data_IF_974480727958
#
_entry.id   IF_974480727958
#
_cell.length_a   1.000
_cell.length_b   1.000
_cell.length_c   1.000
_cell.angle_alpha   90.00
_cell.angle_beta   90.00
_cell.angle_gamma   90.00
#
_symmetry.space_group_name_H-M   'P 1'
#
loop_
_entity.id
_entity.type
_entity.pdbx_description
1 polymer ?
#
# COMPACT_ATOMS: atom_id res chain seq x y z
N UNK A 1 -9.64 -19.64 -65.45
CA UNK A 1 -10.20 -18.76 -64.38
C UNK A 1 -10.74 -19.51 -63.09
N UNK A 2 -10.48 -20.47 -63.03
CA UNK A 2 -11.21 -21.31 -62.08
C UNK A 2 -9.88 -21.82 -60.78
N UNK A 3 -8.76 -22.18 -61.26
CA UNK A 3 -7.38 -22.50 -60.40
C UNK A 3 -7.13 -20.85 -59.20
N UNK A 4 -6.92 -20.15 -59.58
CA UNK A 4 -6.75 -18.79 -58.76
C UNK A 4 -7.87 -18.59 -57.91
N UNK A 5 -9.09 -18.79 -58.45
CA UNK A 5 -9.54 -18.65 -57.28
C UNK A 5 -9.38 -19.32 -55.85
N UNK A 6 -9.24 -20.84 -56.24
CA UNK A 6 -9.20 -21.85 -55.35
C UNK A 6 -8.13 -21.76 -54.29
N UNK A 7 -7.28 -21.09 -55.27
CA UNK A 7 -5.57 -20.76 -54.59
C UNK A 7 -5.79 -19.56 -53.17
N UNK A 8 -6.82 -18.92 -53.99
CA UNK A 8 -6.51 -17.28 -52.75
C UNK A 8 -7.91 -18.31 -51.79
N UNK A 9 -8.90 -18.85 -52.09
CA UNK A 9 -9.49 -19.10 -50.75
C UNK A 9 -8.95 -20.26 -49.91
N UNK A 10 -7.59 -20.86 -49.97
CA UNK A 10 -6.82 -21.47 -49.61
C UNK A 10 -5.75 -21.09 -48.84
N UNK A 11 -5.54 -19.95 -49.28
CA UNK A 11 -4.47 -18.72 -48.38
C UNK A 11 -5.26 -18.11 -47.45
N UNK A 12 -6.10 -17.68 -47.79
CA UNK A 12 -7.55 -17.13 -46.88
C UNK A 12 -7.37 -17.63 -45.65
N UNK A 13 -7.98 -19.01 -45.87
CA UNK A 13 -7.99 -20.19 -45.05
C UNK A 13 -6.90 -20.29 -43.89
N UNK A 14 -6.16 -20.21 -44.58
CA UNK A 14 -4.46 -20.38 -43.61
C UNK A 14 -3.87 -19.20 -42.83
N UNK A 15 -4.10 -18.00 -43.34
CA UNK A 15 -4.42 -16.70 -42.70
C UNK A 15 -5.44 -16.59 -41.43
N UNK A 16 -6.47 -16.90 -41.88
CA UNK A 16 -7.25 -16.91 -40.89
C UNK A 16 -7.15 -17.93 -39.52
N UNK A 17 -6.67 -19.51 -40.21
CA UNK A 17 -5.91 -20.06 -38.85
C UNK A 17 -5.06 -19.70 -37.90
N UNK A 18 -3.77 -19.05 -38.84
CA UNK A 18 -2.25 -18.32 -38.19
C UNK A 18 -3.53 -17.35 -37.22
N UNK A 19 -4.09 -16.51 -37.96
CA UNK A 19 -5.00 -15.24 -36.49
C UNK A 19 -5.63 -16.10 -35.37
N UNK A 20 -6.71 -17.33 -35.72
CA UNK A 20 -7.06 -17.79 -34.82
C UNK A 20 -6.53 -18.58 -33.98
N UNK A 21 -5.14 -19.17 -34.28
CA UNK A 21 -4.21 -20.06 -33.34
C UNK A 21 -3.38 -18.90 -32.27
N UNK A 22 -2.89 -17.48 -33.06
CA UNK A 22 -2.29 -16.28 -32.41
C UNK A 22 -3.46 -15.87 -31.27
N UNK A 23 -4.68 -15.67 -31.27
CA UNK A 23 -5.98 -15.15 -30.50
C UNK A 23 -5.90 -16.12 -29.40
N UNK A 24 -5.51 -17.55 -29.50
CA UNK A 24 -5.69 -18.71 -28.76
C UNK A 24 -4.68 -18.39 -27.62
N UNK A 25 -3.27 -18.45 -28.01
CA UNK A 25 -2.10 -18.04 -27.30
C UNK A 25 -2.13 -17.00 -26.61
N UNK A 26 -2.47 -15.74 -26.94
CA UNK A 26 -2.94 -14.37 -25.70
C UNK A 26 -3.87 -15.05 -25.31
N UNK A 27 -5.15 -15.21 -25.60
CA UNK A 27 -5.78 -15.43 -24.23
C UNK A 27 -5.38 -16.19 -23.05
N UNK A 28 -4.66 -17.34 -23.53
CA UNK A 28 -4.22 -18.50 -22.47
C UNK A 28 -2.86 -17.69 -21.77
N UNK A 29 -2.20 -16.71 -22.56
CA UNK A 29 -0.88 -15.66 -22.08
C UNK A 29 -1.85 -14.86 -20.74
N UNK A 30 -3.17 -14.22 -21.46
CA UNK A 30 -4.33 -13.88 -20.37
C UNK A 30 -4.22 -14.07 -19.36
N UNK A 31 -5.02 -15.69 -19.45
CA UNK A 31 -5.73 -16.34 -18.52
C UNK A 31 -4.75 -16.58 -17.19
N UNK A 32 -3.53 -17.38 -18.07
CA UNK A 32 -2.02 -17.71 -16.97
C UNK A 32 -1.70 -16.19 -16.26
N UNK A 33 -1.75 -15.36 -16.74
CA UNK A 33 -1.10 -13.77 -16.13
C UNK A 33 -2.03 -13.48 -15.00
N UNK A 34 -3.66 -13.92 -15.12
CA UNK A 34 -4.67 -13.77 -14.08
C UNK A 34 -4.49 -14.35 -13.06
N UNK A 35 -4.29 -15.94 -13.47
CA UNK A 35 -3.89 -17.16 -12.16
C UNK A 35 -2.88 -16.73 -10.97
N UNK A 36 -1.65 -16.34 -12.01
CA UNK A 36 -0.28 -15.76 -11.10
C UNK A 36 -1.01 -14.62 -10.46
N UNK A 37 -1.38 -13.39 -10.91
CA UNK A 37 -1.59 -12.25 -10.02
C UNK A 37 -2.05 -12.55 -8.54
N UNK A 38 -1.86 -12.51 -7.89
CA UNK A 38 -2.42 -12.34 -6.06
C UNK A 38 -2.91 -11.49 -6.15
N UNK A 39 -4.15 -10.87 -5.48
CA UNK A 39 -4.72 -9.95 -5.60
C UNK A 39 -4.06 -9.54 -4.19
N UNK A 40 -4.04 -8.20 -4.02
CA UNK A 40 -3.59 -7.43 -3.13
C UNK A 40 -4.68 -7.70 -1.86
N UNK A 41 -4.63 -7.71 -0.51
CA UNK A 41 -5.36 -7.18 0.31
C UNK A 41 -5.90 -5.87 0.84
N UNK A 42 -6.85 -5.54 0.76
CA UNK A 42 -7.58 -4.05 0.88
C UNK A 42 -7.54 -3.69 2.40
N UNK A 43 -6.69 -2.58 2.90
CA UNK A 43 -6.16 -2.04 4.10
C UNK A 43 -7.18 -0.62 3.65
N UNK A 44 -7.52 -0.46 5.40
CA UNK A 44 -7.85 1.40 5.54
C UNK A 44 -7.32 2.20 6.12
N UNK A 45 -6.80 3.56 5.59
CA UNK A 45 -5.72 3.98 5.82
C UNK A 45 -6.33 5.63 6.63
N UNK A 46 -6.03 5.93 7.49
CA UNK A 46 -6.99 7.23 8.48
C UNK A 46 -5.73 8.36 8.39
N UNK A 47 -6.46 9.09 6.92
CA UNK A 47 -5.52 10.54 7.65
C UNK A 47 -6.30 11.39 7.52
N UNK A 48 -5.56 12.58 7.89
CA UNK A 48 -6.71 13.83 8.57
C UNK A 48 -6.65 14.85 7.26
N UNK A 49 -8.06 15.04 6.67
CA UNK A 49 -8.82 16.04 5.64
C UNK A 49 -7.85 17.35 6.10
N UNK A 50 -7.39 17.67 4.82
CA UNK A 50 -6.71 18.96 4.46
C UNK A 50 -7.92 20.00 4.76
N UNK A 51 -9.35 19.71 4.43
CA UNK A 51 -9.96 20.46 4.38
C UNK A 51 -10.86 21.12 5.54
N UNK A 52 -11.37 19.76 6.36
CA UNK A 52 -11.73 20.15 7.48
C UNK A 52 -11.44 19.62 8.77
N UNK A 53 -10.13 18.71 8.63
CA UNK A 53 -9.42 18.62 10.14
C UNK A 53 -9.76 17.42 10.44
N UNK A 54 -10.79 16.88 9.54
CA UNK A 54 -11.61 15.67 10.45
C UNK A 54 -10.69 14.11 9.54
N UNK A 55 -10.66 12.87 10.88
CA UNK A 55 -10.02 12.13 9.95
C UNK A 55 -11.22 11.21 8.87
N UNK A 56 -10.35 10.93 7.82
CA UNK A 56 -10.76 10.54 6.43
C UNK A 56 -9.94 9.17 6.02
N UNK A 57 -11.30 8.36 5.60
CA UNK A 57 -10.47 6.84 5.27
C UNK A 57 -10.21 6.55 4.12
N UNK A 58 -8.81 6.28 3.60
CA UNK A 58 -8.21 5.81 2.10
C UNK A 58 -7.96 4.28 2.29
N UNK A 59 -8.68 4.10 0.69
CA UNK A 59 -8.65 2.35 0.91
C UNK A 59 -7.61 1.99 -0.22
N UNK A 60 -6.79 1.38 0.11
CA UNK A 60 -5.92 0.71 -0.73
C UNK A 60 -5.33 -0.61 -0.76
N UNK A 61 -5.02 -1.30 -1.75
CA UNK A 61 -4.20 -2.88 -2.15
C UNK A 61 -3.03 -3.33 -2.27
N UNK A 62 -2.64 -3.55 -0.67
CA UNK A 62 -1.32 -4.02 -0.84
C UNK A 62 -0.84 -5.40 -0.96
N UNK A 63 0.10 -5.79 -1.44
CA UNK A 63 0.13 -7.14 -1.71
C UNK A 63 0.65 -7.93 -0.04
N UNK A 64 0.01 -8.86 -0.50
CA UNK A 64 -0.13 -10.14 0.69
C UNK A 64 1.48 -10.48 1.28
N UNK A 65 1.96 -10.76 1.95
CA UNK A 65 3.33 -10.55 2.73
C UNK A 65 3.28 -11.88 3.30
N UNK A 66 2.43 -11.91 4.22
CA UNK A 66 2.01 -12.60 5.72
C UNK A 66 2.57 -11.47 7.18
N UNK A 67 2.44 -12.01 7.80
CA UNK A 67 3.31 -11.51 8.93
C UNK A 67 4.76 -12.05 9.87
N UNK A 68 5.61 -10.99 9.99
CA UNK A 68 5.58 -9.31 10.44
C UNK A 68 5.16 -8.28 9.42
N UNK A 69 5.64 -9.00 7.99
CA UNK A 69 5.60 -7.94 6.63
C UNK A 69 4.79 -7.16 6.05
N UNK A 70 3.71 -7.69 6.70
CA UNK A 70 2.19 -6.89 6.12
C UNK A 70 2.12 -5.77 7.45
N UNK A 71 2.52 -5.76 8.74
CA UNK A 71 2.55 -4.69 9.41
C UNK A 71 3.70 -3.53 8.91
N UNK A 72 4.87 -4.28 8.42
CA UNK A 72 5.97 -3.02 7.75
C UNK A 72 5.41 -2.51 7.11
N UNK A 73 5.04 -3.45 5.62
CA UNK A 73 4.55 -2.72 4.51
C UNK A 73 3.79 -1.60 5.09
N UNK A 74 2.50 -1.63 5.65
CA UNK A 74 1.49 -0.99 5.67
C UNK A 74 2.50 -0.02 6.82
N UNK A 75 2.74 -0.08 7.69
CA UNK A 75 3.98 1.37 8.08
C UNK A 75 4.63 1.96 7.14
N UNK A 76 4.81 1.35 5.97
CA UNK A 76 5.61 2.57 5.13
C UNK A 76 4.74 3.42 4.21
N UNK A 77 3.65 2.52 3.89
CA UNK A 77 2.45 3.64 3.11
C UNK A 77 1.97 4.44 3.76
N UNK A 78 1.82 4.61 5.23
CA UNK A 78 1.56 5.34 5.99
C UNK A 78 2.39 6.75 6.17
N UNK A 79 3.71 6.14 6.25
CA UNK A 79 4.82 7.65 5.71
C UNK A 79 4.48 7.86 4.82
N UNK A 80 4.68 7.26 3.76
CA UNK A 80 4.58 7.83 2.15
C UNK A 80 3.18 8.55 2.15
N UNK A 81 2.68 8.60 3.04
CA UNK A 81 1.53 9.29 3.11
C UNK A 81 0.18 9.32 1.94
N UNK A 82 -1.20 10.12 1.80
CA UNK A 82 -2.02 9.82 1.22
C UNK A 82 -1.94 9.60 -0.38
N UNK A 83 -2.72 9.05 -0.99
CA UNK A 83 -2.68 9.29 -2.74
C UNK A 83 -3.06 10.56 -3.11
N UNK A 84 -4.25 10.75 -2.20
CA UNK A 84 -4.44 11.93 -2.63
C UNK A 84 -4.46 13.93 -1.68
N UNK A 85 -3.86 14.58 -2.54
CA UNK A 85 -3.83 16.02 -2.35
C UNK A 85 -4.69 16.56 -0.69
N UNK A 86 -6.63 15.87 -1.00
CA UNK A 86 -6.89 16.41 -0.15
C UNK A 86 -6.81 15.58 1.50
N UNK A 87 -5.83 14.72 1.27
CA UNK A 87 -5.67 14.40 2.92
C UNK A 87 -3.86 15.03 3.09
N UNK A 88 -3.96 15.21 4.65
CA UNK A 88 -2.51 15.98 4.67
C UNK A 88 -1.74 14.14 5.31
N UNK A 89 -0.19 14.52 4.72
CA UNK A 89 0.54 13.88 5.24
C UNK A 89 0.56 13.55 6.62
N UNK A 90 0.89 12.19 7.28
CA UNK A 90 0.80 12.19 9.02
C UNK A 90 2.51 12.74 9.52
N UNK A 91 3.48 12.87 8.07
CA UNK A 91 4.59 13.18 8.81
C UNK A 91 5.20 14.38 7.77
N UNK A 92 5.97 14.94 8.16
CA UNK A 92 6.65 16.02 7.26
C UNK A 92 7.15 15.24 5.92
N UNK A 93 7.21 15.65 4.56
CA UNK A 93 7.56 15.56 3.45
C UNK A 93 8.72 14.75 4.10
N UNK A 94 9.72 13.94 3.07
CA UNK A 94 11.42 13.30 3.81
C UNK A 94 11.12 12.40 5.02
N UNK A 95 10.33 12.67 5.51
CA UNK A 95 10.29 11.63 6.46
C UNK A 95 10.56 10.04 6.40
N UNK A 96 11.54 9.49 6.52
CA UNK A 96 11.86 7.88 6.30
C UNK A 96 11.62 7.04 7.58
N UNK A 97 11.73 5.84 7.43
CA UNK A 97 12.23 5.25 9.25
C UNK A 97 13.59 4.77 8.83
N UNK A 98 14.72 5.40 9.61
CA UNK A 98 16.02 4.84 9.75
C UNK A 98 16.38 3.14 10.35
N UNK A 99 14.93 2.48 11.52
CA UNK A 99 14.58 1.81 11.55
C UNK A 99 13.16 1.13 11.51
N UNK A 100 12.93 -0.17 10.94
CA UNK A 100 11.24 -0.47 11.59
C UNK A 100 11.22 -2.07 12.03
N UNK A 101 11.23 -2.63 12.64
CA UNK A 101 10.70 -4.03 13.12
C UNK A 101 9.64 -4.60 14.14
N UNK A 102 9.24 -5.77 14.15
CA UNK A 102 8.13 -6.20 15.20
C UNK A 102 8.81 -7.15 16.28
N UNK A 103 9.25 -6.94 17.63
CA UNK A 103 9.23 -7.93 18.16
C UNK A 103 8.25 -8.33 19.06
N UNK A 104 7.60 -9.69 19.41
CA UNK A 104 7.11 -9.87 20.73
C UNK A 104 5.78 -9.03 20.50
N UNK A 105 5.14 -8.81 19.24
CA UNK A 105 3.90 -8.17 18.96
C UNK A 105 4.08 -6.97 19.15
N UNK A 106 4.58 -6.19 19.37
CA UNK A 106 5.18 -4.69 19.64
C UNK A 106 6.07 -4.45 18.30
N UNK A 107 5.36 -3.42 17.27
CA UNK A 107 6.18 -2.55 16.94
C UNK A 107 7.14 -1.78 16.91
N UNK A 108 7.96 -1.50 16.58
CA UNK A 108 9.70 -0.63 16.79
C UNK A 108 9.43 -0.01 15.39
N UNK A 109 9.70 1.47 15.72
CA UNK A 109 9.52 2.55 14.18
C UNK A 109 10.60 3.37 15.32
N UNK A 110 11.88 4.00 14.28
CA UNK A 110 12.79 4.95 14.38
C UNK A 110 12.37 6.10 13.24
N UNK A 111 11.99 6.72 13.09
CA UNK A 111 11.69 7.77 12.58
C UNK A 111 13.24 8.98 12.02
N UNK A 112 13.49 9.67 10.76
CA UNK A 112 14.26 10.37 10.93
C UNK A 112 13.65 11.48 11.16
N UNK A 113 15.15 12.58 11.84
CA UNK A 113 14.70 13.74 12.37
C UNK A 113 14.04 14.58 11.34
N UNK A 114 13.80 14.49 10.15
CA UNK A 114 13.45 15.15 9.08
C UNK A 114 11.42 15.22 9.64
N UNK A 115 11.11 14.46 10.69
CA UNK A 115 9.87 14.49 10.94
C UNK A 115 9.59 15.88 11.93
N UNK A 116 10.59 16.45 12.61
CA UNK A 116 10.57 17.36 13.18
C UNK A 116 10.04 18.97 12.57
N UNK A 117 10.60 18.50 11.48
CA UNK A 117 10.81 19.73 9.78
C UNK A 117 9.07 19.65 9.84
N UNK A 118 8.30 20.37 10.55
CA UNK A 118 6.90 20.83 10.09
C UNK A 118 6.19 21.36 8.62
N UNK A 119 7.73 21.36 8.17
CA UNK A 119 7.34 22.51 6.40
C UNK A 119 6.40 21.17 5.76
N UNK A 120 5.39 22.10 4.66
CA UNK A 120 4.29 21.73 4.03
C UNK A 120 2.98 21.16 4.70
N UNK A 121 2.31 20.55 3.80
CA UNK A 121 1.10 20.03 3.99
C UNK A 121 0.73 18.58 5.03
N UNK A 122 1.40 18.93 6.40
CA UNK A 122 1.11 17.36 7.07
C UNK A 122 0.31 18.11 8.20
N UNK A 123 -0.22 17.06 9.24
CA UNK A 123 -0.57 16.99 10.36
C UNK A 123 -0.01 17.21 11.66
N UNK A 124 -0.37 18.43 12.35
CA UNK A 124 0.52 18.61 13.33
C UNK A 124 1.20 17.18 14.24
N UNK A 125 2.56 17.33 14.59
CA UNK A 125 3.65 16.23 15.18
C UNK A 125 2.55 15.38 16.16
N UNK A 126 1.84 15.95 17.03
CA UNK A 126 1.25 14.87 17.66
C UNK A 126 0.23 13.99 17.14
N UNK A 127 -0.64 15.13 16.37
CA UNK A 127 -1.72 14.10 15.73
C UNK A 127 -0.96 13.33 14.63
N UNK A 128 -0.21 13.29 13.83
CA UNK A 128 0.88 12.40 13.31
C UNK A 128 1.36 11.21 13.51
N UNK A 129 1.34 11.46 14.55
CA UNK A 129 2.33 10.03 15.93
C UNK A 129 0.72 9.47 16.33
N UNK A 130 0.04 9.91 16.61
CA UNK A 130 -1.52 9.57 17.37
C UNK A 130 -2.23 8.51 16.20
N UNK A 131 -2.37 9.44 15.05
CA UNK A 131 -2.79 8.46 14.06
C UNK A 131 -2.27 7.41 13.41
N UNK A 132 -0.84 7.61 13.39
CA UNK A 132 0.22 6.69 12.52
C UNK A 132 -0.04 5.08 13.44
N UNK A 133 -0.19 5.49 14.94
CA UNK A 133 -0.54 4.29 15.74
C UNK A 133 -1.72 3.88 15.84
N UNK A 134 -3.03 4.71 16.16
CA UNK A 134 -4.07 4.18 15.83
C UNK A 134 -4.47 3.29 14.58
N UNK A 135 -3.64 3.44 13.35
CA UNK A 135 -3.82 2.63 11.99
C UNK A 135 -3.22 1.18 12.27
N UNK A 136 -2.21 1.10 12.80
CA UNK A 136 -1.33 0.15 12.97
C UNK A 136 -2.08 -0.85 14.05
N UNK A 137 -2.57 -0.15 15.28
CA UNK A 137 -3.83 -0.82 16.10
C UNK A 137 -4.91 -1.52 15.53
N UNK A 138 -5.53 -0.70 14.95
CA UNK A 138 -6.92 -0.65 14.55
C UNK A 138 -6.82 -1.83 12.85
N UNK A 139 -5.62 -1.99 12.30
CA UNK A 139 -5.71 -3.20 11.51
C UNK A 139 -5.07 -4.50 12.16
N UNK A 140 -4.21 -4.23 12.45
CA UNK A 140 -3.28 -5.44 13.34
C UNK A 140 -3.62 -5.81 14.61
N UNK A 141 -4.57 -6.65 14.93
CA UNK A 141 -5.06 -7.00 15.99
C UNK A 141 -3.87 -7.69 16.51
N UNK A 142 -2.86 -8.48 15.88
CA UNK A 142 -1.31 -8.99 16.82
C UNK A 142 -0.85 -8.54 17.58
N UNK A 143 -1.01 -6.84 16.76
CA UNK A 143 0.25 -6.33 17.63
C UNK A 143 -0.89 -4.95 18.86
N UNK A 144 0.26 -5.22 19.87
CA UNK A 144 -0.63 -5.01 21.01
C UNK A 144 0.30 -3.68 21.45
N UNK A 145 1.42 -3.32 21.06
CA UNK A 145 1.76 -1.65 21.29
C UNK A 145 2.45 -1.02 19.86
N UNK A 146 3.00 -0.11 19.87
CA UNK A 146 3.67 0.65 18.98
C UNK A 146 4.57 1.73 19.45
N UNK A 147 6.16 1.33 19.69
CA UNK A 147 7.01 2.19 20.20
C UNK A 147 7.38 3.39 19.48
N UNK A 148 8.04 3.99 19.50
CA UNK A 148 7.89 5.37 18.16
C UNK A 148 9.19 6.24 19.10
N UNK A 149 10.19 6.50 18.02
CA UNK A 149 10.95 6.47 18.14
C UNK A 149 11.91 7.75 17.03
N UNK A 150 12.63 8.95 17.31
CA UNK A 150 12.79 10.00 16.69
C UNK A 150 14.55 10.42 16.73
N UNK A 151 15.31 9.81 15.92
CA UNK A 151 16.79 10.04 15.64
C UNK A 151 17.06 8.93 17.04
N UNK A 152 16.64 8.42 17.23
CA UNK A 152 17.03 7.47 18.68
C UNK A 152 16.90 7.36 19.65
N UNK A 153 15.69 8.59 19.90
CA UNK A 153 15.12 9.18 21.36
C UNK A 153 13.56 9.01 21.57
N UNK A 154 13.63 7.38 22.43
CA UNK A 154 12.45 7.59 22.36
C UNK A 154 11.40 8.34 22.82
N UNK A 155 9.69 8.45 22.12
CA UNK A 155 9.05 9.85 22.46
C UNK A 155 8.22 9.30 23.12
N UNK A 156 7.56 8.18 23.24
CA UNK A 156 6.77 7.42 24.00
C UNK A 156 5.94 6.36 23.31
N UNK A 157 5.52 4.75 24.80
CA UNK A 157 4.95 4.15 24.29
C UNK A 157 3.21 4.38 24.42
N UNK A 158 2.77 3.58 23.07
CA UNK A 158 0.96 3.52 23.34
C UNK A 158 0.87 2.21 23.33
N UNK A 159 -0.26 1.75 23.76
CA UNK A 159 -0.65 0.72 24.31
C UNK A 159 -2.57 0.19 23.86
N UNK A 160 -2.86 -0.64 23.24
CA UNK A 160 -4.15 -1.28 22.83
C UNK A 160 -5.26 -0.12 23.99
N UNK A 161 -4.73 -0.41 25.33
CA UNK A 161 -5.58 -0.04 26.37
C UNK A 161 -6.04 1.72 26.40
N UNK A 162 -5.12 2.62 25.31
CA UNK A 162 -4.54 4.02 25.23
C UNK A 162 -5.55 4.46 24.15
N UNK A 163 -6.07 3.25 23.07
CA UNK A 163 -6.75 3.94 21.98
C UNK A 163 -8.23 3.48 22.22
N UNK A 164 -8.57 2.83 23.13
CA UNK A 164 -9.73 2.62 23.31
C UNK A 164 -10.67 3.87 24.16
N UNK A 165 -9.88 4.72 24.84
CA UNK A 165 -10.56 6.20 25.60
C UNK A 165 -10.46 7.35 24.49
#
# INVERSE_FOLDING_TARGET
>A
MSVLKLKNIQYEKKEVKICLFALCVILLISAAAWLLSKPGKRYNFCFESADTGMVAVEYRYLPHKGYPENVLQYADELVIGPKTERYRLLFSSGTYFVSRFVRNDVLYVNLSADVLDMSGSCSDIKTGIDLFKKNILNTFGKIKAVEMYIDNKSIYTVTDEDVKN
#
